data_IF_768406048085
#
_entry.id   IF_768406048085
#
_cell.length_a   1.000
_cell.length_b   1.000
_cell.length_c   1.000
_cell.angle_alpha   90.00
_cell.angle_beta   90.00
_cell.angle_gamma   90.00
#
_symmetry.space_group_name_H-M   'P 1'
#
loop_
_entity.id
_entity.type
_entity.pdbx_description
1 polymer ?
#
# COMPACT_ATOMS: atom_id res chain seq x y z
N UNK A 1 3.23 -8.96 9.31
CA UNK A 1 3.61 -10.46 9.26
C UNK A 1 3.29 -11.25 10.35
N UNK A 2 4.59 -10.81 11.12
CA UNK A 2 4.68 -11.84 12.12
C UNK A 2 3.87 -12.14 12.62
N UNK A 3 2.38 -11.11 13.53
CA UNK A 3 1.34 -11.42 14.05
C UNK A 3 0.86 -12.58 13.05
N UNK A 4 0.27 -12.71 12.25
CA UNK A 4 0.46 -13.85 11.33
C UNK A 4 0.77 -15.29 11.57
N UNK A 5 2.11 -15.21 11.32
CA UNK A 5 3.20 -16.30 11.62
C UNK A 5 3.12 -16.90 12.89
N UNK A 6 2.96 -16.08 13.81
CA UNK A 6 3.01 -16.65 15.45
C UNK A 6 1.34 -17.03 15.80
N UNK A 7 0.34 -16.40 14.84
CA UNK A 7 -1.05 -17.15 15.19
C UNK A 7 -0.97 -18.59 14.15
N UNK A 8 -0.29 -18.84 13.32
CA UNK A 8 -0.09 -19.87 12.70
C UNK A 8 0.49 -21.47 13.36
N UNK A 9 2.14 -20.65 13.94
CA UNK A 9 2.96 -21.28 14.77
C UNK A 9 2.13 -22.16 16.00
N UNK A 10 1.15 -20.90 16.68
CA UNK A 10 0.11 -21.33 18.15
C UNK A 10 -0.38 -22.42 17.24
N UNK A 11 -0.95 -22.59 16.43
CA UNK A 11 -2.29 -23.66 16.25
C UNK A 11 -3.73 -22.73 16.26
N UNK A 12 -3.36 -21.74 16.04
CA UNK A 12 -5.27 -21.04 16.17
C UNK A 12 -5.91 -21.19 15.51
N UNK A 13 -7.22 -21.05 15.84
CA UNK A 13 -8.17 -21.08 14.78
C UNK A 13 -8.23 -20.61 13.53
N UNK A 14 -9.07 -21.57 12.39
CA UNK A 14 -8.40 -20.33 11.01
C UNK A 14 -9.65 -19.55 11.17
N UNK A 15 -10.92 -19.49 11.92
CA UNK A 15 -11.11 -17.73 11.57
C UNK A 15 -10.39 -17.22 12.05
N UNK A 16 -10.25 -17.12 13.29
CA UNK A 16 -9.07 -16.28 13.93
C UNK A 16 -8.05 -15.48 12.85
N UNK A 17 -7.53 -16.78 12.45
CA UNK A 17 -6.13 -16.43 11.36
C UNK A 17 -6.50 -15.69 10.26
N UNK A 18 -7.88 -15.83 9.48
CA UNK A 18 -8.51 -15.12 8.45
C UNK A 18 -9.13 -14.23 8.63
N UNK A 19 -9.34 -13.17 10.03
CA UNK A 19 -10.00 -12.14 11.10
C UNK A 19 -8.46 -11.55 10.86
N UNK A 20 -7.70 -12.34 11.46
CA UNK A 20 -6.30 -11.20 11.42
C UNK A 20 -5.87 -10.74 10.13
N UNK A 21 -5.61 -11.45 9.45
CA UNK A 21 -5.36 -11.51 7.85
C UNK A 21 -6.35 -10.33 7.01
N UNK A 22 -7.46 -10.29 7.17
CA UNK A 22 -8.53 -9.20 6.79
C UNK A 22 -8.43 -7.99 7.20
N UNK A 23 -8.12 -8.06 8.52
CA UNK A 23 -7.53 -6.66 9.39
C UNK A 23 -6.16 -6.03 8.84
N UNK A 24 -5.78 -6.87 8.47
CA UNK A 24 -3.84 -6.47 7.90
C UNK A 24 -4.22 -5.91 6.70
N UNK A 25 -5.02 -6.66 5.41
CA UNK A 25 -5.02 -6.17 4.35
C UNK A 25 -5.56 -4.53 4.39
N UNK A 26 -6.67 -4.73 5.39
CA UNK A 26 -7.66 -3.38 5.76
C UNK A 26 -6.29 -2.23 5.68
N UNK A 27 -5.70 -2.56 6.67
CA UNK A 27 -4.75 -1.66 7.11
C UNK A 27 -3.81 -0.99 5.99
N UNK A 28 -3.53 -2.36 5.40
CA UNK A 28 -2.41 -2.37 4.05
C UNK A 28 -2.83 -1.19 2.66
N UNK A 29 -4.53 -1.40 2.92
CA UNK A 29 -5.11 -0.55 1.69
C UNK A 29 -5.53 0.58 2.03
N UNK A 30 -5.47 1.08 3.47
CA UNK A 30 -5.66 2.38 3.97
C UNK A 30 -4.00 2.96 3.73
N UNK A 31 -3.28 2.43 3.98
CA UNK A 31 -1.54 2.70 4.02
C UNK A 31 -1.38 3.33 2.71
N UNK A 32 -1.51 2.39 1.84
CA UNK A 32 -1.18 2.43 0.35
C UNK A 32 -2.19 3.66 -0.32
N UNK A 33 -3.30 4.18 -0.04
CA UNK A 33 -3.92 5.44 -0.59
C UNK A 33 -3.01 6.92 0.33
N UNK A 34 -2.65 6.36 1.75
CA UNK A 34 -1.99 7.86 1.85
C UNK A 34 -0.51 8.13 1.02
N UNK A 35 0.18 6.71 0.58
CA UNK A 35 1.55 7.04 0.27
C UNK A 35 1.14 7.19 -1.05
N UNK A 36 -0.32 6.91 -2.05
CA UNK A 36 -0.56 7.92 -3.13
C UNK A 36 -1.00 8.95 -3.22
N UNK A 37 -1.47 9.68 -1.74
CA UNK A 37 -1.79 11.13 -1.60
C UNK A 37 -0.22 11.93 -1.55
N UNK A 38 0.53 11.36 -0.66
CA UNK A 38 1.63 11.73 -0.68
C UNK A 38 2.86 12.32 -1.98
N UNK A 39 2.83 10.87 -2.84
CA UNK A 39 3.48 10.91 -3.66
C UNK A 39 2.79 11.57 -4.49
N UNK A 40 1.77 11.85 -5.01
CA UNK A 40 1.42 12.83 -5.90
C UNK A 40 1.24 14.27 -5.25
N UNK A 41 1.42 14.54 -4.22
CA UNK A 41 1.99 15.99 -3.17
C UNK A 41 3.25 16.41 -3.68
N UNK A 42 4.08 15.20 -3.24
CA UNK A 42 5.64 15.68 -3.39
C UNK A 42 6.46 15.43 -4.46
N UNK A 43 5.98 14.65 -5.35
CA UNK A 43 6.57 13.90 -6.43
C UNK A 43 6.02 14.46 -7.99
N UNK A 44 4.73 14.98 -7.91
CA UNK A 44 3.72 15.46 -9.14
C UNK A 44 3.40 17.10 -8.67
N UNK A 45 2.61 17.25 -7.51
CA UNK A 45 1.60 18.79 -8.04
C UNK A 45 2.96 19.82 -7.09
N UNK A 46 4.22 19.71 -6.44
CA UNK A 46 5.07 20.78 -5.92
C UNK A 46 6.22 20.32 -6.04
N UNK A 47 6.25 19.75 -7.51
CA UNK A 47 7.64 20.06 -8.07
C UNK A 47 7.67 20.78 -9.76
N UNK A 48 8.67 21.70 -9.41
CA UNK A 48 8.76 22.78 -10.01
C UNK A 48 10.06 21.94 -11.48
N UNK A 49 10.87 21.13 -11.19
CA UNK A 49 11.41 20.43 -12.28
C UNK A 49 10.88 19.71 -13.09
N UNK A 50 10.34 19.74 -14.66
CA UNK A 50 9.62 18.83 -15.53
C UNK A 50 9.81 17.66 -15.76
N UNK A 51 11.27 17.16 -15.60
CA UNK A 51 11.73 16.01 -15.96
C UNK A 51 11.44 15.27 -14.78
N UNK A 52 11.50 15.86 -13.52
CA UNK A 52 11.18 15.29 -12.03
C UNK A 52 9.55 15.17 -11.84
N UNK A 53 8.96 16.21 -11.93
CA UNK A 53 7.57 15.61 -12.20
C UNK A 53 7.02 14.60 -13.42
N UNK A 54 7.31 15.11 -14.00
CA UNK A 54 7.03 13.52 -15.43
C UNK A 54 7.69 11.97 -14.98
N UNK A 55 8.57 12.06 -14.67
CA UNK A 55 8.76 10.68 -13.37
C UNK A 55 8.29 10.20 -12.42
N UNK A 56 8.19 11.27 -11.61
CA UNK A 56 6.67 11.17 -10.36
C UNK A 56 5.25 10.64 -10.94
N UNK A 57 5.46 11.31 -12.53
CA UNK A 57 3.80 11.20 -12.51
C UNK A 57 3.73 9.45 -13.27
N UNK A 58 4.82 8.91 -14.20
CA UNK A 58 5.21 8.03 -14.96
C UNK A 58 5.05 6.54 -13.78
N UNK A 59 5.84 7.24 -12.24
CA UNK A 59 6.00 6.24 -11.19
C UNK A 59 4.54 6.03 -10.50
N UNK A 60 3.91 6.75 -10.40
CA UNK A 60 2.28 7.08 -10.12
C UNK A 60 1.32 6.40 -11.12
N UNK A 61 1.47 6.32 -12.13
CA UNK A 61 0.58 5.68 -13.37
C UNK A 61 0.78 3.97 -13.29
N UNK A 62 2.39 3.69 -12.55
CA UNK A 62 2.45 2.47 -12.85
C UNK A 62 2.41 1.63 -11.59
N UNK A 63 2.13 2.47 -10.60
CA UNK A 63 1.18 2.09 -8.97
C UNK A 63 0.10 1.43 -9.40
N UNK A 64 -0.66 3.10 -9.97
CA UNK A 64 -2.02 2.41 -10.33
C UNK A 64 -2.68 1.59 -10.99
N UNK A 65 -1.72 1.11 -11.72
CA UNK A 65 -2.16 0.08 -12.46
C UNK A 65 -1.53 -1.18 -12.32
N UNK A 66 -1.19 -1.36 -11.04
CA UNK A 66 -0.70 -2.11 -10.01
C UNK A 66 -1.91 -2.50 -9.01
N UNK A 67 -2.34 -1.25 -8.49
CA UNK A 67 -3.43 -1.86 -7.60
C UNK A 67 -4.61 -1.62 -7.59
N UNK A 68 -4.95 -1.26 -8.87
CA UNK A 68 -6.47 -0.87 -9.33
C UNK A 68 -6.93 -2.33 -9.97
N UNK A 69 -5.87 -3.25 -10.52
CA UNK A 69 -6.45 -4.76 -11.08
C UNK A 69 -6.25 -5.13 -9.90
#
# INVERSE_FOLDING_TARGET
VEAIERAVEADKDCGAILHLVASVRGAMSGLTTDLIEAHLAHHVRDVEDAEARRQGSEDLVAVLRSYLK
#
